data_IF_612794798258
#
_entry.id   IF_612794798258
#
_cell.length_a   1.000
_cell.length_b   1.000
_cell.length_c   1.000
_cell.angle_alpha   90.00
_cell.angle_beta   90.00
_cell.angle_gamma   90.00
#
_symmetry.space_group_name_H-M   'P 1'
#
loop_
_entity.id
_entity.type
_entity.pdbx_description
1 polymer ?
#
# COMPACT_ATOMS: atom_id res chain seq x y z
N UNK A 1 -11.05 4.13 2.52
CA UNK A 1 -12.19 3.73 2.24
C UNK A 1 -11.84 2.80 1.20
N UNK A 2 -13.03 1.66 1.44
CA UNK A 2 -12.73 0.61 0.56
C UNK A 2 -14.31 0.04 0.21
N UNK A 3 -13.58 0.42 -1.11
CA UNK A 3 -14.88 0.19 -2.30
C UNK A 3 -14.92 -1.20 -2.89
N UNK A 4 -16.01 -2.18 -2.61
CA UNK A 4 -16.01 -3.25 -3.12
C UNK A 4 -16.93 -3.08 -4.47
N UNK A 5 -16.19 -3.33 -5.69
CA UNK A 5 -17.57 -3.64 -7.07
C UNK A 5 -17.50 -5.17 -7.50
N UNK A 6 -16.73 -5.90 -7.02
CA UNK A 6 -17.50 -7.55 -7.24
C UNK A 6 -16.84 -8.22 -6.33
N UNK A 7 -16.86 -9.54 -5.86
CA UNK A 7 -17.00 -10.42 -4.97
C UNK A 7 -15.76 -10.65 -4.11
N UNK A 8 -14.88 -10.24 -5.48
CA UNK A 8 -13.44 -10.96 -4.93
C UNK A 8 -12.02 -9.25 -5.19
N UNK A 9 -13.35 -8.45 -5.56
CA UNK A 9 -12.40 -7.27 -5.96
C UNK A 9 -12.83 -5.98 -5.30
N UNK A 10 -11.69 -5.56 -4.85
CA UNK A 10 -11.95 -4.27 -4.21
C UNK A 10 -10.97 -2.92 -4.59
N UNK A 11 -11.18 -2.03 -3.93
CA UNK A 11 -10.61 -0.78 -4.16
C UNK A 11 -10.33 0.00 -3.01
N UNK A 12 -8.96 0.22 -2.70
CA UNK A 12 -8.79 0.90 -1.21
C UNK A 12 -7.95 2.27 -1.42
N UNK A 13 -8.44 3.54 -1.23
CA UNK A 13 -8.13 4.63 -1.24
C UNK A 13 -7.90 5.24 0.70
N UNK A 14 -7.26 6.59 1.01
CA UNK A 14 -7.35 6.87 1.80
C UNK A 14 -5.99 7.76 2.14
N UNK A 15 -5.71 8.39 3.59
CA UNK A 15 -4.89 9.31 3.87
C UNK A 15 -4.33 8.63 4.81
N UNK A 16 -2.66 8.69 4.43
CA UNK A 16 -1.90 8.17 5.94
C UNK A 16 -0.70 8.92 5.74
N UNK A 17 -0.12 9.09 7.22
CA UNK A 17 0.42 9.36 7.71
C UNK A 17 1.63 7.83 8.10
N UNK A 18 3.05 8.27 7.41
CA UNK A 18 3.88 7.66 7.60
C UNK A 18 5.01 7.93 8.36
N UNK A 19 6.28 7.57 8.93
CA UNK A 19 7.33 7.79 9.28
C UNK A 19 8.09 6.63 8.78
N UNK A 20 9.30 7.53 7.27
CA UNK A 20 10.35 6.17 6.76
C UNK A 20 11.81 6.82 6.79
N UNK A 21 12.52 5.63 6.34
CA UNK A 21 13.91 6.09 6.96
C UNK A 21 14.48 5.41 5.50
N UNK A 22 15.89 5.79 5.14
CA UNK A 22 16.79 5.38 4.17
C UNK A 22 18.04 5.45 5.07
N UNK A 23 19.02 4.38 4.62
CA UNK A 23 20.18 4.34 5.04
C UNK A 23 20.98 4.15 3.91
N UNK A 24 22.02 4.82 3.53
CA UNK A 24 23.32 4.63 2.76
C UNK A 24 24.21 3.40 3.19
N UNK A 25 24.30 2.04 2.12
CA UNK A 25 25.59 1.53 2.38
C UNK A 25 26.49 1.93 1.62
N UNK A 26 27.89 2.44 2.19
CA UNK A 26 28.86 2.55 1.72
C UNK A 26 30.00 1.68 1.82
N UNK A 27 30.37 1.20 0.70
CA UNK A 27 31.00 0.31 0.61
C UNK A 27 32.62 0.90 1.53
N UNK A 28 32.73 -1.20 1.49
CA UNK A 28 33.75 -1.21 3.04
C UNK A 28 35.25 -0.46 2.96
N UNK A 29 35.68 -0.10 1.45
CA UNK A 29 36.85 0.80 1.50
C UNK A 29 37.08 2.57 1.90
N UNK A 30 36.02 3.10 3.07
CA UNK A 30 35.88 4.54 2.55
C UNK A 30 35.42 4.65 4.25
N UNK A 31 35.96 5.35 4.94
CA UNK A 31 36.46 5.41 6.67
C UNK A 31 34.93 6.17 6.65
N UNK A 32 33.72 6.45 5.89
CA UNK A 32 32.65 7.06 6.25
C UNK A 32 31.51 6.27 6.78
N UNK A 33 30.75 6.58 7.84
CA UNK A 33 30.05 6.08 8.38
C UNK A 33 28.52 6.03 7.25
N UNK A 34 27.98 5.43 7.41
CA UNK A 34 26.54 5.28 6.72
C UNK A 34 25.72 6.55 7.00
N UNK A 35 25.35 7.89 6.03
CA UNK A 35 24.05 8.48 6.33
C UNK A 35 23.24 7.84 6.25
N UNK A 36 22.28 8.18 7.29
CA UNK A 36 20.32 7.76 7.64
C UNK A 36 19.99 9.28 7.28
N UNK A 37 18.42 8.71 7.17
CA UNK A 37 17.50 10.09 6.73
C UNK A 37 16.11 9.22 7.36
N UNK A 38 15.76 10.10 8.21
CA UNK A 38 14.12 9.33 8.37
C UNK A 38 13.38 11.14 7.77
N UNK A 39 11.98 10.05 7.42
CA UNK A 39 11.11 11.70 6.58
C UNK A 39 10.00 11.14 7.30
N UNK A 40 9.19 12.17 7.62
CA UNK A 40 7.83 12.17 7.74
C UNK A 40 7.39 12.78 6.94
N UNK A 41 6.31 11.52 5.96
CA UNK A 41 5.38 12.17 4.74
C UNK A 41 3.68 11.46 4.49
N UNK A 42 3.08 12.21 3.81
CA UNK A 42 1.72 12.29 4.13
C UNK A 42 1.11 11.20 2.58
N UNK A 43 0.90 10.53 2.49
CA UNK A 43 0.45 9.81 1.42
C UNK A 43 -1.17 9.39 0.74
N UNK A 44 -1.21 9.28 -0.21
CA UNK A 44 -2.22 8.69 -0.37
C UNK A 44 -2.30 7.82 -1.45
N UNK A 45 -2.49 6.24 -0.86
CA UNK A 45 -2.41 5.31 -1.68
C UNK A 45 -3.66 5.31 -2.79
N UNK A 46 -3.60 4.31 -3.87
CA UNK A 46 -5.04 3.80 -5.04
C UNK A 46 -4.14 2.26 -5.46
N UNK A 47 -5.15 1.43 -4.15
CA UNK A 47 -4.60 0.51 -4.65
C UNK A 47 -5.69 -0.70 -4.86
N UNK A 48 -5.72 -1.41 -6.19
CA UNK A 48 -6.43 -2.58 -6.58
C UNK A 48 -6.48 -3.65 -5.22
N UNK A 49 -7.55 -4.49 -5.06
CA UNK A 49 -7.42 -4.93 -3.69
C UNK A 49 -8.23 -6.11 -4.20
N UNK A 50 -7.60 -7.31 -4.49
CA UNK A 50 -7.78 -8.96 -4.45
C UNK A 50 -8.05 -9.41 -3.34
N UNK A 51 -9.19 -10.19 -2.78
CA UNK A 51 -9.83 -11.03 -1.65
C UNK A 51 -10.17 -12.05 -1.61
N UNK A 52 -9.84 -13.24 -0.98
CA UNK A 52 -10.75 -14.30 -0.29
C UNK A 52 -11.26 -14.58 0.59
N UNK A 53 -12.17 -14.32 0.51
CA UNK A 53 -13.00 -15.12 2.33
C UNK A 53 -13.05 -16.42 2.71
N UNK A 54 -12.36 -16.93 3.33
CA UNK A 54 -12.79 -18.19 3.88
C UNK A 54 -13.06 -18.09 5.42
N UNK A 55 -14.47 -18.54 4.99
CA UNK A 55 -15.42 -18.37 7.10
C UNK A 55 -14.79 -16.99 7.26
N UNK A 56 -14.56 -16.75 8.80
CA UNK A 56 -13.81 -15.45 9.22
C UNK A 56 -12.81 -14.87 8.80
N UNK A 57 -12.31 -15.86 7.98
CA UNK A 57 -10.96 -15.23 7.46
C UNK A 57 -10.66 -14.47 6.08
N UNK A 58 -9.86 -13.61 5.57
CA UNK A 58 -9.85 -12.64 4.84
C UNK A 58 -8.00 -12.60 4.64
N UNK A 59 -7.73 -12.97 2.95
CA UNK A 59 -6.88 -13.24 2.85
C UNK A 59 -7.10 -12.23 1.40
N UNK A 60 -5.92 -10.87 1.67
CA UNK A 60 -5.96 -10.00 0.93
C UNK A 60 -4.18 -9.85 -0.15
N UNK A 61 -4.39 -9.45 -1.33
CA UNK A 61 -3.54 -9.26 -2.16
C UNK A 61 -3.48 -7.58 -3.11
N UNK A 62 -3.09 -6.80 -2.38
CA UNK A 62 -3.27 -5.37 -2.52
C UNK A 62 -1.88 -4.67 -3.98
N UNK A 63 -2.18 -4.36 -5.16
CA UNK A 63 -1.29 -3.62 -5.88
C UNK A 63 -1.75 -2.02 -6.00
N UNK A 64 -0.91 -1.11 -6.05
CA UNK A 64 -1.75 -0.20 -6.92
C UNK A 64 -0.70 0.80 -7.14
N UNK A 65 -0.15 2.31 -7.09
CA UNK A 65 0.08 3.34 -6.93
C UNK A 65 0.10 4.27 -5.66
N UNK A 66 0.48 4.90 -5.46
CA UNK A 66 0.60 6.13 -4.25
C UNK A 66 1.23 8.01 -4.77
N UNK A 67 0.68 8.66 -4.35
CA UNK A 67 0.88 9.93 -4.21
C UNK A 67 1.65 10.23 -3.09
N UNK A 68 2.49 11.36 -2.17
CA UNK A 68 2.61 11.60 -1.14
C UNK A 68 3.35 13.01 -1.24
N UNK A 69 3.52 13.52 0.03
CA UNK A 69 4.10 14.78 -0.12
C UNK A 69 5.14 14.50 1.24
N UNK A 70 6.09 14.92 1.19
CA UNK A 70 7.19 14.69 2.32
C UNK A 70 7.48 16.26 3.10
N UNK A 71 6.72 15.81 4.74
CA UNK A 71 6.51 16.91 5.53
C UNK A 71 7.72 17.57 6.05
N UNK A 72 8.57 16.48 6.45
CA UNK A 72 10.01 16.74 7.58
C UNK A 72 10.74 15.86 7.28
N UNK A 73 12.08 16.31 7.57
CA UNK A 73 12.97 15.69 7.25
C UNK A 73 14.08 15.68 8.63
N UNK A 74 14.72 14.65 8.97
CA UNK A 74 15.99 14.43 9.95
C UNK A 74 17.07 13.42 9.22
N UNK A 75 17.87 14.30 9.05
CA UNK A 75 19.39 13.71 7.90
C UNK A 75 20.86 13.57 9.34
N UNK A 76 21.10 12.15 9.62
CA UNK A 76 21.86 11.85 10.32
C UNK A 76 23.33 11.79 9.42
N UNK A 77 23.96 13.25 9.07
CA UNK A 77 24.89 12.77 8.64
C UNK A 77 26.22 11.84 8.89
N UNK A 78 26.99 10.95 8.17
CA UNK A 78 27.86 9.91 8.20
C UNK A 78 28.76 10.75 9.18
N UNK A 79 29.54 9.69 10.53
CA UNK A 79 31.03 10.51 11.45
C UNK A 79 32.01 10.39 9.97
N UNK A 80 32.58 11.70 10.41
CA UNK A 80 33.65 11.83 9.19
C UNK A 80 34.96 12.29 10.57
N UNK A 81 36.00 11.44 11.12
CA UNK A 81 36.68 11.88 12.01
C UNK A 81 35.67 11.80 13.17
N UNK A 82 36.55 12.20 14.35
CA UNK A 82 36.30 12.11 15.98
C UNK A 82 34.71 13.73 16.20
N UNK A 83 34.66 14.10 15.14
CA UNK A 83 33.28 15.10 15.69
C UNK A 83 31.70 14.26 15.22
N UNK A 84 31.30 14.23 15.83
CA UNK A 84 29.93 14.22 15.89
C UNK A 84 29.10 15.09 14.91
N UNK A 85 29.18 14.64 13.68
CA UNK A 85 28.16 16.07 13.20
C UNK A 85 26.57 16.14 13.59
N UNK A 86 26.33 17.77 12.95
CA UNK A 86 24.69 17.91 13.96
C UNK A 86 23.62 17.67 12.83
N UNK A 87 22.71 16.98 13.57
CA UNK A 87 21.42 16.60 12.47
C UNK A 87 20.70 17.43 12.15
N UNK A 88 20.70 17.40 10.63
CA UNK A 88 20.00 18.25 9.93
C UNK A 88 18.23 18.33 10.18
N UNK A 89 17.16 19.27 10.21
CA UNK A 89 15.76 18.90 10.33
C UNK A 89 15.32 19.82 9.36
N UNK A 90 15.99 20.37 8.25
CA UNK A 90 15.15 20.94 7.20
C UNK A 90 15.77 19.94 5.60
N UNK A 91 14.43 20.55 4.64
CA UNK A 91 15.31 19.87 3.71
C UNK A 91 15.63 21.00 3.36
N UNK A 92 16.89 20.56 2.02
CA UNK A 92 17.61 21.85 0.92
C UNK A 92 16.44 22.05 0.16
N UNK A 93 17.31 22.91 -0.68
CA UNK A 93 16.58 23.68 -1.53
C UNK A 93 16.35 22.70 -2.77
N UNK A 94 17.34 21.86 -2.95
CA UNK A 94 17.86 20.43 -3.96
C UNK A 94 16.83 19.21 -3.81
N UNK A 95 15.74 19.46 -3.01
CA UNK A 95 15.31 17.35 -2.25
C UNK A 95 13.92 18.39 -2.98
N UNK A 96 13.44 16.87 -3.38
CA UNK A 96 11.69 17.03 -4.14
C UNK A 96 11.09 16.82 -2.58
N UNK A 97 10.03 17.22 -2.65
CA UNK A 97 8.92 17.21 -1.55
C UNK A 97 7.80 16.17 -2.54
N UNK A 98 7.82 16.08 -3.12
CA UNK A 98 6.74 14.86 -3.83
C UNK A 98 7.23 13.44 -4.05
N UNK A 99 6.43 13.04 -3.75
CA UNK A 99 6.81 11.25 -3.65
C UNK A 99 5.89 10.56 -4.40
N UNK A 100 5.97 9.51 -5.05
CA UNK A 100 5.22 8.69 -5.72
C UNK A 100 6.07 7.90 -6.51
N UNK A 101 4.73 6.36 -6.50
CA UNK A 101 5.24 5.34 -6.51
C UNK A 101 4.34 3.71 -6.76
N UNK A 102 5.11 3.00 -6.79
CA UNK A 102 4.11 1.80 -6.21
C UNK A 102 4.24 1.05 -4.84
N UNK A 103 3.27 0.61 -5.14
CA UNK A 103 3.03 0.09 -3.27
C UNK A 103 1.99 -1.01 -3.41
N UNK A 104 2.83 -2.84 -3.27
CA UNK A 104 1.83 -3.99 -3.32
C UNK A 104 2.47 -4.95 -1.91
N UNK A 105 1.49 -5.41 -1.63
CA UNK A 105 1.27 -6.37 -0.73
C UNK A 105 0.43 -7.68 -0.59
N UNK A 106 0.53 -8.16 0.76
CA UNK A 106 -0.78 -8.95 1.22
C UNK A 106 -0.87 -8.58 2.61
N UNK A 107 -2.42 -9.23 2.69
CA UNK A 107 -2.96 -9.05 4.13
C UNK A 107 -3.92 -9.73 4.65
N UNK A 108 -3.97 -10.29 5.56
CA UNK A 108 -4.69 -11.08 6.29
C UNK A 108 -5.80 -10.69 7.35
N UNK A 109 -7.04 -11.01 7.47
CA UNK A 109 -8.50 -10.37 8.13
C UNK A 109 -8.84 -11.24 8.95
N UNK A 110 -9.31 -11.04 10.04
CA UNK A 110 -10.33 -11.18 11.13
C UNK A 110 -11.70 -10.61 10.65
N UNK A 111 -12.76 -11.51 9.99
CA UNK A 111 -14.06 -10.57 9.84
C UNK A 111 -14.73 -11.14 10.83
N UNK A 112 -15.25 -10.12 11.84
CA UNK A 112 -16.20 -10.15 12.64
C UNK A 112 -17.68 -9.15 12.64
N UNK A 113 -18.73 -9.53 11.93
CA UNK A 113 -19.84 -8.59 11.59
C UNK A 113 -20.39 -7.93 12.73
N UNK A 114 -20.25 -6.50 12.66
CA UNK A 114 -19.44 -5.87 11.74
C UNK A 114 -18.32 -5.13 11.88
N UNK A 115 -16.95 -5.93 12.44
CA UNK A 115 -16.18 -5.40 12.53
C UNK A 115 -14.99 -6.53 12.15
N UNK A 116 -13.96 -5.62 11.24
CA UNK A 116 -13.06 -6.45 10.68
C UNK A 116 -12.04 -5.67 11.21
N UNK A 117 -10.92 -7.29 11.70
CA UNK A 117 -9.45 -6.46 11.80
C UNK A 117 -8.46 -6.91 10.84
N UNK A 118 -7.59 -5.93 10.28
CA UNK A 118 -6.75 -6.65 9.43
C UNK A 118 -4.92 -6.36 9.83
N UNK A 119 -3.88 -6.89 9.11
CA UNK A 119 -3.09 -6.92 9.46
C UNK A 119 -1.95 -7.18 8.15
N UNK A 120 -1.53 -6.02 7.16
CA UNK A 120 -1.26 -6.04 5.95
C UNK A 120 0.59 -5.56 5.83
N UNK A 121 1.20 -6.22 5.37
CA UNK A 121 2.49 -6.23 4.82
C UNK A 121 3.02 -5.48 3.40
N UNK A 122 3.32 -4.24 3.02
CA UNK A 122 3.26 -3.86 1.47
C UNK A 122 4.56 -3.60 1.41
N UNK A 123 5.07 -3.91 0.25
CA UNK A 123 6.36 -3.59 -0.15
C UNK A 123 6.48 -2.35 -1.01
N UNK A 124 6.58 -1.12 -0.51
CA UNK A 124 6.65 -0.04 -1.21
C UNK A 124 8.04 0.97 -2.11
N UNK A 125 7.83 0.98 -3.20
CA UNK A 125 8.93 1.03 -4.54
C UNK A 125 8.44 2.48 -4.75
N UNK A 126 9.48 3.79 -3.68
CA UNK A 126 9.77 5.05 -4.74
C UNK A 126 9.79 5.10 -6.21
N UNK A 127 9.19 5.76 -7.00
CA UNK A 127 9.86 6.11 -8.13
C UNK A 127 10.53 7.64 -8.57
N UNK A 128 10.26 8.49 -7.23
CA UNK A 128 10.67 10.23 -7.01
C UNK A 128 11.95 9.58 -6.43
N UNK A 129 12.87 10.22 -6.95
CA UNK A 129 14.26 10.50 -6.17
C UNK A 129 13.96 11.50 -5.35
N UNK A 130 14.63 11.72 -4.29
CA UNK A 130 14.69 12.52 -3.10
C UNK A 130 15.82 13.85 -3.04
N UNK A 131 16.77 13.80 -4.04
CA UNK A 131 17.46 14.61 -4.82
C UNK A 131 17.12 14.57 -6.29
N UNK A 132 16.95 16.42 -6.17
CA UNK A 132 17.09 16.43 -7.42
C UNK A 132 18.22 16.81 -8.37
N UNK A 133 18.31 16.05 -9.25
CA UNK A 133 19.66 15.34 -9.69
C UNK A 133 20.14 16.77 -10.72
N UNK A 134 21.66 17.30 -10.26
CA UNK A 134 21.68 18.48 -11.30
C UNK A 134 22.73 17.74 -12.11
N UNK A 135 22.14 17.64 -13.14
CA UNK A 135 23.28 16.97 -14.73
C UNK A 135 24.34 17.72 -14.77
N UNK A 136 24.13 19.11 -14.23
CA UNK A 136 25.64 19.95 -14.14
C UNK A 136 26.72 19.98 -13.72
N UNK A 137 26.45 19.48 -12.18
CA UNK A 137 27.64 19.04 -11.60
C UNK A 137 28.53 17.79 -11.40
N UNK A 138 29.35 17.71 -11.71
CA UNK A 138 30.43 16.81 -11.80
C UNK A 138 30.52 15.96 -10.34
N UNK A 139 30.43 16.67 -9.74
CA UNK A 139 30.55 15.84 -7.67
C UNK A 139 29.13 14.68 -7.14
N UNK A 140 27.98 15.40 -8.00
CA UNK A 140 26.55 14.69 -7.31
C UNK A 140 25.57 13.73 -8.08
N UNK A 141 25.70 13.18 -8.89
CA UNK A 141 24.73 12.37 -9.16
C UNK A 141 24.41 11.10 -8.06
N UNK A 142 23.37 11.67 -7.05
CA UNK A 142 23.08 10.78 -6.24
C UNK A 142 21.50 10.63 -6.15
N UNK A 143 21.21 9.21 -6.91
CA UNK A 143 19.92 8.58 -6.87
C UNK A 143 19.77 7.84 -5.67
N UNK A 144 18.00 8.58 -5.04
CA UNK A 144 17.61 7.95 -3.75
C UNK A 144 16.50 7.43 -4.06
N UNK A 145 16.30 6.45 -4.38
CA UNK A 145 15.13 5.60 -4.74
C UNK A 145 14.76 4.81 -2.99
N UNK A 146 14.37 5.34 -2.18
CA UNK A 146 13.16 4.45 -0.89
C UNK A 146 12.27 3.80 -1.34
N UNK A 147 12.81 2.45 -0.65
CA UNK A 147 12.26 1.56 -0.67
C UNK A 147 12.01 1.16 0.35
N UNK A 148 10.90 0.55 1.04
CA UNK A 148 10.18 0.53 2.23
C UNK A 148 9.17 -0.60 2.59
N UNK A 149 9.62 -1.60 3.09
CA UNK A 149 8.65 -2.64 4.17
C UNK A 149 7.72 -1.74 4.96
N UNK A 150 6.65 -1.75 4.74
CA UNK A 150 5.56 -1.27 5.81
C UNK A 150 4.34 -2.32 6.22
N UNK A 151 4.63 -2.51 7.49
CA UNK A 151 3.68 -3.51 8.04
C UNK A 151 2.50 -2.55 8.88
N UNK A 152 1.52 -2.91 8.76
CA UNK A 152 0.13 -1.83 9.20
C UNK A 152 -0.63 -3.05 9.84
N UNK A 153 -1.51 -2.51 10.84
CA UNK A 153 -2.64 -3.03 11.53
C UNK A 153 -3.98 -1.79 11.04
N UNK A 154 -4.91 -2.32 11.20
CA UNK A 154 -6.66 -1.65 10.99
C UNK A 154 -7.66 -2.15 11.66
N UNK A 155 -8.24 -1.68 11.70
CA UNK A 155 -9.88 -2.00 12.25
C UNK A 155 -11.03 -1.41 10.94
N UNK A 156 -11.81 -1.96 10.53
CA UNK A 156 -13.10 -1.54 9.62
C UNK A 156 -14.11 -1.60 10.61
N UNK A 157 -15.21 -0.55 9.86
CA UNK A 157 -16.56 -0.69 10.34
C UNK A 157 -17.19 -1.21 9.28
N UNK A 158 -17.62 -1.87 8.93
CA UNK A 158 -18.93 -2.20 7.86
C UNK A 158 -20.22 -0.81 8.52
N UNK A 159 -20.25 0.08 7.65
CA UNK A 159 -21.56 0.77 7.59
C UNK A 159 -22.74 0.59 7.00
N UNK A 160 -22.90 -0.59 5.99
CA UNK A 160 -23.75 -0.78 5.04
C UNK A 160 -23.41 -2.74 5.75
N UNK A 161 -24.76 -3.38 6.21
CA UNK A 161 -24.90 -4.57 6.36
C UNK A 161 -24.23 -5.47 4.69
N UNK A 162 -23.20 -6.08 4.76
CA UNK A 162 -22.95 -6.97 3.97
C UNK A 162 -24.52 -7.80 3.30
N UNK A 163 -24.88 -6.94 2.04
CA UNK A 163 -25.79 -7.71 1.51
C UNK A 163 -25.14 -8.89 0.57
N UNK A 164 -24.17 -8.75 0.43
CA UNK A 164 -23.42 -10.60 -0.19
C UNK A 164 -24.50 -11.58 0.19
N UNK A 165 -25.66 -12.04 -0.96
CA UNK A 165 -25.91 -13.24 -0.84
C UNK A 165 -25.04 -14.45 -0.23
N UNK A 166 -25.16 -15.61 1.01
CA UNK A 166 -24.50 -16.32 1.15
C UNK A 166 -24.36 -17.40 0.04
N UNK A 167 -22.81 -17.84 0.06
CA UNK A 167 -22.78 -19.15 -1.31
C UNK A 167 -24.04 -19.84 -1.02
N UNK A 168 -24.76 -20.16 -0.32
CA UNK A 168 -25.71 -20.75 -0.28
C UNK A 168 -27.34 -20.06 -0.66
N UNK A 169 -27.11 -19.07 -0.26
CA UNK A 169 -28.08 -18.20 -1.76
C UNK A 169 -27.80 -18.02 -3.29
N UNK A 170 -26.62 -17.73 -3.20
CA UNK A 170 -26.39 -17.81 -4.63
C UNK A 170 -26.38 -19.22 -5.30
N UNK A 171 -26.11 -20.41 -4.89
CA UNK A 171 -25.99 -21.48 -5.03
C UNK A 171 -27.30 -21.85 -5.04
N UNK A 172 -28.52 -21.44 -4.46
CA UNK A 172 -30.28 -21.20 -4.15
C UNK A 172 -30.60 -20.81 -5.73
N UNK A 173 -29.97 -19.45 -5.82
CA UNK A 173 -30.65 -18.41 -7.30
C UNK A 173 -30.45 -19.04 -7.81
N UNK A 174 -28.95 -19.63 -8.25
CA UNK A 174 -28.74 -20.32 -9.86
C UNK A 174 -29.52 -22.05 -9.40
N UNK A 175 -29.66 -22.22 -8.91
CA UNK A 175 -30.62 -23.83 -9.08
C UNK A 175 -31.83 -23.13 -9.24
N UNK A 176 -33.08 -22.24 -8.72
CA UNK A 176 -33.91 -21.89 -8.99
C UNK A 176 -34.01 -21.07 -10.42
N UNK A 177 -33.14 -20.36 -11.03
CA UNK A 177 -32.99 -20.15 -12.36
C UNK A 177 -32.87 -21.57 -13.43
N UNK A 178 -32.03 -22.02 -13.05
CA UNK A 178 -32.11 -22.89 -13.91
C UNK A 178 -33.51 -24.07 -14.31
N UNK A 179 -33.96 -24.37 -12.71
CA UNK A 179 -35.46 -24.89 -12.71
C UNK A 179 -36.52 -24.46 -13.68
N UNK A 180 -36.31 -22.57 -13.13
CA UNK A 180 -37.75 -22.34 -13.94
C UNK A 180 -37.31 -22.22 -15.99
N UNK A 181 -35.93 -22.32 -15.90
CA UNK A 181 -35.32 -22.38 -17.69
C UNK A 181 -35.94 -23.79 -18.00
N UNK A 182 -35.67 -24.51 -17.15
CA UNK A 182 -36.37 -26.11 -17.74
C UNK A 182 -37.81 -25.84 -17.66
N UNK A 183 -38.51 -25.78 -16.52
CA UNK A 183 -39.75 -25.83 -16.78
C UNK A 183 -40.61 -24.35 -18.00
N UNK A 184 -39.72 -23.55 -18.25
CA UNK A 184 -40.47 -22.17 -19.58
C UNK A 184 -39.83 -23.85 -21.03
N UNK A 185 -39.00 -24.05 -20.73
CA UNK A 185 -38.53 -24.75 -21.82
C UNK A 185 -39.59 -26.32 -22.09
N UNK A 186 -39.84 -27.20 -21.19
CA UNK A 186 -40.84 -28.26 -21.06
C UNK A 186 -42.30 -27.89 -21.54
N UNK A 187 -42.75 -26.53 -21.35
CA UNK A 187 -44.04 -26.00 -21.67
C UNK A 187 -44.41 -25.39 -22.96
N UNK A 188 -43.35 -25.18 -23.63
CA UNK A 188 -42.97 -24.18 -25.20
C UNK A 188 -42.68 -25.51 -26.08
N UNK A 189 -41.90 -26.59 -25.29
CA UNK A 189 -41.96 -27.81 -26.74
C UNK A 189 -42.86 -28.91 -26.38
N UNK A 190 -44.44 -28.35 -26.42
CA UNK A 190 -45.91 -29.13 -26.78
C UNK A 190 -46.74 -28.67 -27.36
N UNK A 191 -46.37 -27.58 -28.38
CA UNK A 191 -46.67 -26.97 -29.06
C UNK A 191 -46.41 -27.69 -30.65
#
# INVERSE_FOLDING_TARGET
>A
KMFGFLPYFGFQAGLFYAREGYRFKYDKDNDYTSEKAIMDVIEVPLLLQCHVDLWNFKFMVNLGCYGGYRLAIERFPGKSGSVAPEVQHSFLPTDRRWDYGIKGGVGFGLVFDPVEIHIQAMYKHSMSTLYNPDYYSEYYYRFAYPTNIVISAGVHFQITKRTGKTKAQLKKMARDMVYQTNENISINGND
#
